data_IF_461717571124
#
_entry.id   IF_461717571124
#
_cell.length_a   1.000
_cell.length_b   1.000
_cell.length_c   1.000
_cell.angle_alpha   90.00
_cell.angle_beta   90.00
_cell.angle_gamma   90.00
#
_symmetry.space_group_name_H-M   'P 1'
#
loop_
_entity.id
_entity.type
_entity.pdbx_description
1 polymer ?
#
# COMPACT_ATOMS: atom_id res chain seq x y z
N UNK A 1 29.97 -48.94 -58.07
CA UNK A 1 30.98 -47.33 -58.73
C UNK A 1 30.02 -46.44 -59.07
N UNK A 2 29.99 -44.94 -58.53
CA UNK A 2 28.96 -43.80 -58.94
C UNK A 2 29.41 -43.54 -60.25
N UNK A 3 28.83 -43.43 -61.20
CA UNK A 3 28.88 -42.35 -62.29
C UNK A 3 30.27 -41.26 -62.66
N UNK A 4 31.14 -40.93 -63.39
CA UNK A 4 31.61 -40.26 -62.90
C UNK A 4 31.30 -38.56 -63.49
N UNK A 5 29.97 -38.78 -63.63
CA UNK A 5 29.18 -37.43 -63.67
C UNK A 5 28.08 -37.41 -62.24
N UNK A 6 28.61 -38.20 -61.74
CA UNK A 6 27.54 -37.74 -60.22
C UNK A 6 28.38 -37.15 -58.87
N UNK A 7 29.05 -36.40 -59.02
CA UNK A 7 28.79 -36.02 -57.52
C UNK A 7 28.12 -36.05 -56.65
N UNK A 8 28.09 -37.05 -55.27
CA UNK A 8 27.23 -36.87 -54.25
C UNK A 8 27.77 -36.08 -52.95
N UNK A 9 27.22 -34.87 -52.80
CA UNK A 9 27.08 -33.73 -52.26
C UNK A 9 25.97 -33.94 -50.94
N UNK A 10 27.18 -34.41 -49.72
CA UNK A 10 26.18 -34.53 -48.05
C UNK A 10 26.60 -33.19 -47.66
N UNK A 11 25.39 -32.32 -47.92
CA UNK A 11 25.18 -31.14 -46.90
C UNK A 11 25.13 -31.56 -45.78
N UNK A 12 26.40 -31.37 -44.94
CA UNK A 12 26.17 -31.17 -43.20
C UNK A 12 25.83 -30.32 -42.87
N UNK A 13 24.90 -30.08 -42.31
CA UNK A 13 23.48 -28.74 -41.39
C UNK A 13 24.31 -29.30 -40.11
N UNK A 14 25.33 -27.42 -39.53
CA UNK A 14 25.64 -27.81 -38.11
C UNK A 14 24.82 -27.05 -37.68
N UNK A 15 24.25 -27.09 -36.19
CA UNK A 15 23.31 -26.14 -35.79
C UNK A 15 24.05 -25.51 -34.43
N UNK A 16 25.42 -25.92 -34.07
CA UNK A 16 25.93 -24.94 -33.19
C UNK A 16 25.60 -23.56 -32.28
N UNK A 17 25.23 -23.15 -33.62
CA UNK A 17 24.81 -21.42 -32.91
C UNK A 17 23.26 -20.98 -32.98
N UNK A 18 22.39 -22.24 -33.07
CA UNK A 18 20.48 -22.02 -33.46
C UNK A 18 20.63 -22.03 -31.73
N UNK A 19 20.93 -22.41 -30.49
CA UNK A 19 21.07 -22.04 -29.16
C UNK A 19 21.10 -20.52 -28.86
N UNK A 20 22.21 -20.31 -29.15
CA UNK A 20 22.83 -19.05 -28.86
C UNK A 20 21.71 -17.64 -29.70
N UNK A 21 20.70 -17.68 -31.11
CA UNK A 21 20.49 -17.19 -31.60
C UNK A 21 18.81 -17.28 -30.82
N UNK A 22 18.40 -18.90 -30.40
CA UNK A 22 17.19 -18.97 -29.71
C UNK A 22 17.07 -17.94 -28.59
N UNK A 23 17.81 -17.82 -27.91
CA UNK A 23 18.47 -17.15 -26.49
C UNK A 23 18.27 -15.63 -27.28
N UNK A 24 18.82 -15.28 -28.09
CA UNK A 24 18.60 -13.80 -27.99
C UNK A 24 17.43 -13.31 -28.40
N UNK A 25 16.63 -14.29 -29.22
CA UNK A 25 15.05 -14.36 -29.82
C UNK A 25 14.41 -14.03 -28.40
N UNK A 26 14.80 -14.47 -27.34
CA UNK A 26 13.48 -14.79 -26.22
C UNK A 26 14.05 -13.71 -25.09
N UNK A 27 15.20 -12.97 -25.56
CA UNK A 27 15.50 -11.44 -24.48
C UNK A 27 15.26 -10.63 -25.86
N UNK A 28 14.84 -10.71 -26.75
CA UNK A 28 14.10 -9.63 -27.58
C UNK A 28 12.53 -9.80 -27.42
N UNK A 29 12.07 -11.08 -27.41
CA UNK A 29 10.70 -10.88 -27.01
C UNK A 29 10.35 -10.71 -25.56
N UNK A 30 10.97 -10.79 -24.90
CA UNK A 30 11.06 -10.53 -23.09
C UNK A 30 11.01 -8.67 -23.38
N UNK A 31 12.40 -8.34 -24.07
CA UNK A 31 12.17 -7.00 -23.94
C UNK A 31 10.80 -6.42 -24.40
N UNK A 32 10.53 -6.60 -25.47
CA UNK A 32 9.43 -6.80 -26.25
C UNK A 32 8.01 -6.54 -25.20
N UNK A 33 7.55 -7.10 -24.68
CA UNK A 33 6.94 -7.76 -23.59
C UNK A 33 6.71 -6.74 -22.68
N UNK A 34 8.27 -6.16 -22.22
CA UNK A 34 8.26 -5.14 -20.94
C UNK A 34 8.17 -6.14 -19.20
N UNK A 35 8.70 -7.83 -20.28
CA UNK A 35 8.77 -8.80 -18.74
C UNK A 35 10.10 -9.58 -19.03
N UNK A 36 10.47 -9.85 -17.81
CA UNK A 36 11.54 -10.34 -17.45
C UNK A 36 11.69 -11.82 -18.00
N UNK A 37 12.71 -12.36 -19.06
CA UNK A 37 12.73 -13.17 -19.49
C UNK A 37 12.72 -14.58 -18.06
N UNK A 38 12.75 -14.86 -17.26
CA UNK A 38 12.61 -15.80 -15.56
C UNK A 38 11.59 -15.79 -15.78
N UNK A 39 10.56 -14.66 -15.68
CA UNK A 39 8.84 -14.48 -15.55
C UNK A 39 8.27 -15.18 -16.96
N UNK A 40 9.06 -14.73 -18.15
CA UNK A 40 8.03 -14.55 -19.55
C UNK A 40 8.15 -16.28 -19.71
N UNK A 41 9.34 -16.88 -19.85
CA UNK A 41 9.38 -18.12 -20.03
C UNK A 41 9.99 -19.07 -19.05
N UNK A 42 9.44 -18.94 -17.96
CA UNK A 42 9.94 -19.41 -16.49
C UNK A 42 11.39 -20.41 -16.60
N UNK A 43 12.09 -19.54 -16.59
CA UNK A 43 13.72 -20.08 -16.44
C UNK A 43 14.68 -19.65 -15.41
N UNK A 44 14.52 -20.84 -14.61
CA UNK A 44 15.61 -20.04 -13.91
C UNK A 44 17.00 -19.21 -13.87
N UNK A 45 17.13 -18.21 -13.13
CA UNK A 45 18.35 -17.60 -13.81
C UNK A 45 19.23 -18.53 -13.88
N UNK A 46 20.40 -18.47 -14.65
CA UNK A 46 22.15 -19.28 -14.91
C UNK A 46 22.85 -18.77 -13.87
N UNK A 47 22.88 -19.89 -12.59
CA UNK A 47 23.95 -19.47 -11.81
C UNK A 47 23.92 -19.22 -10.35
N UNK A 48 24.49 -18.41 -9.50
CA UNK A 48 24.48 -17.88 -8.16
C UNK A 48 22.89 -16.87 -8.44
N UNK A 49 22.69 -16.41 -9.10
CA UNK A 49 21.70 -15.87 -9.09
C UNK A 49 20.27 -16.20 -8.60
N UNK A 50 19.27 -15.27 -7.37
CA UNK A 50 18.03 -16.20 -6.87
C UNK A 50 16.82 -15.89 -7.85
N UNK A 51 16.92 -14.63 -8.64
CA UNK A 51 16.29 -13.74 -9.58
C UNK A 51 14.57 -13.13 -9.22
N UNK A 52 15.47 -12.79 -7.84
CA UNK A 52 14.60 -11.87 -6.63
C UNK A 52 14.32 -10.66 -7.66
N UNK A 53 15.53 -10.22 -7.77
CA UNK A 53 15.91 -8.64 -8.56
C UNK A 53 14.69 -8.40 -9.67
N UNK A 54 14.72 -9.65 -10.59
CA UNK A 54 14.23 -9.39 -12.01
C UNK A 54 12.32 -9.37 -11.36
N UNK A 55 12.26 -10.27 -10.38
CA UNK A 55 10.65 -10.33 -9.68
C UNK A 55 10.54 -8.66 -9.07
N UNK A 56 11.13 -7.94 -8.13
CA UNK A 56 11.44 -6.77 -7.52
C UNK A 56 11.05 -5.89 -9.07
N UNK A 57 11.75 -6.08 -10.43
CA UNK A 57 11.66 -4.59 -10.78
C UNK A 57 10.66 -5.22 -11.74
N UNK A 58 10.09 -6.39 -11.94
CA UNK A 58 8.79 -6.20 -12.78
C UNK A 58 7.36 -5.97 -11.92
N UNK A 59 7.82 -6.14 -10.51
CA UNK A 59 6.14 -6.08 -9.66
C UNK A 59 6.20 -4.38 -9.59
N UNK A 60 7.20 -3.61 -9.66
CA UNK A 60 7.36 -2.28 -9.81
C UNK A 60 7.35 -1.43 -11.38
N UNK A 61 7.16 -2.41 -12.28
CA UNK A 61 6.61 -2.01 -13.34
C UNK A 61 5.27 -2.32 -13.38
N UNK A 62 4.81 -2.86 -12.87
CA UNK A 62 3.26 -3.58 -12.80
C UNK A 62 2.52 -2.37 -12.00
N UNK A 63 3.67 -1.72 -10.83
CA UNK A 63 2.63 -0.92 -10.28
C UNK A 63 2.35 0.62 -10.48
N UNK A 64 3.64 1.11 -11.50
CA UNK A 64 4.11 2.58 -12.20
C UNK A 64 2.91 1.89 -13.39
N UNK A 65 2.13 1.31 -14.09
CA UNK A 65 1.50 0.57 -14.89
C UNK A 65 0.30 1.31 -13.90
N UNK A 66 -0.24 0.73 -12.56
CA UNK A 66 -1.30 0.88 -11.93
C UNK A 66 -1.52 2.28 -11.58
N UNK A 67 -0.61 3.04 -11.39
CA UNK A 67 -0.60 4.21 -11.21
C UNK A 67 -0.78 5.06 -12.22
N UNK A 68 -0.13 4.72 -13.53
CA UNK A 68 -0.09 5.65 -14.33
C UNK A 68 -1.41 5.39 -15.57
N UNK A 69 -1.55 3.89 -15.32
CA UNK A 69 -3.04 3.87 -15.75
C UNK A 69 -4.46 3.86 -15.20
N UNK A 70 -4.16 3.12 -14.46
CA UNK A 70 -5.04 2.84 -13.49
C UNK A 70 -5.91 3.46 -12.90
N UNK A 71 -4.82 4.22 -12.32
CA UNK A 71 -5.20 5.27 -11.13
C UNK A 71 -6.19 6.30 -11.60
N UNK A 72 -6.00 7.25 -12.50
CA UNK A 72 -7.05 8.30 -13.38
C UNK A 72 -7.75 7.32 -13.91
N UNK A 73 -8.11 6.36 -14.07
CA UNK A 73 -9.88 5.96 -14.53
C UNK A 73 -10.41 5.59 -13.18
N UNK A 74 -9.99 5.27 -11.97
CA UNK A 74 -10.30 4.87 -10.86
C UNK A 74 -10.85 6.08 -10.21
N UNK A 75 -9.76 6.90 -9.77
CA UNK A 75 -10.27 8.05 -9.30
C UNK A 75 -11.81 8.77 -10.37
N UNK A 76 -11.90 8.99 -11.72
CA UNK A 76 -12.73 9.36 -12.31
C UNK A 76 -14.37 8.60 -11.68
N UNK A 77 -14.17 7.16 -11.63
CA UNK A 77 -14.94 6.40 -11.42
C UNK A 77 -15.49 6.20 -10.32
N UNK A 78 -14.60 6.80 -9.07
CA UNK A 78 -14.22 6.90 -7.66
C UNK A 78 -15.61 7.71 -7.54
N UNK A 79 -14.83 8.94 -7.88
CA UNK A 79 -16.21 10.49 -7.48
C UNK A 79 -17.47 10.28 -8.33
N UNK A 80 -17.39 9.19 -9.47
CA UNK A 80 -18.90 9.18 -10.17
C UNK A 80 -19.60 8.50 -9.11
N UNK A 81 -19.05 7.14 -8.59
CA UNK A 81 -19.76 6.55 -8.07
C UNK A 81 -20.17 7.20 -6.36
N UNK A 82 -19.48 7.66 -5.56
CA UNK A 82 -19.44 8.32 -4.94
C UNK A 82 -20.87 9.13 -4.65
N UNK A 83 -20.60 10.06 -6.15
CA UNK A 83 -21.85 11.60 -6.18
C UNK A 83 -23.11 10.53 -6.67
N UNK A 84 -23.15 9.33 -6.97
CA UNK A 84 -24.65 8.84 -7.21
C UNK A 84 -25.02 8.49 -5.38
N UNK A 85 -23.91 7.11 -4.40
CA UNK A 85 -24.63 7.17 -3.67
C UNK A 85 -24.54 7.82 -2.47
N UNK A 86 -24.00 8.76 -2.44
CA UNK A 86 -23.63 10.01 -1.67
C UNK A 86 -23.64 11.27 -1.66
N UNK A 87 -24.11 11.74 -2.76
CA UNK A 87 -24.48 13.01 -3.78
C UNK A 87 -23.08 14.08 -3.48
N UNK A 88 -22.31 13.34 -2.81
CA UNK A 88 -20.94 14.04 -2.87
C UNK A 88 -19.54 13.02 -2.88
N UNK A 89 -18.48 13.30 -2.90
CA UNK A 89 -17.38 12.28 -2.68
C UNK A 89 -16.80 12.80 -1.48
N UNK A 90 -16.84 12.40 -0.63
CA UNK A 90 -15.95 12.64 1.29
C UNK A 90 -14.81 13.27 0.57
N UNK A 91 -14.16 13.98 1.96
CA UNK A 91 -12.77 14.96 1.41
C UNK A 91 -11.69 13.94 1.45
N UNK A 92 -11.76 13.01 2.33
CA UNK A 92 -10.81 11.82 2.90
C UNK A 92 -11.14 10.54 2.17
N UNK A 93 -11.20 10.91 0.93
CA UNK A 93 -11.36 9.54 -0.03
C UNK A 93 -9.93 9.32 -0.27
N UNK A 94 -9.54 8.40 -0.23
CA UNK A 94 -8.33 8.15 -0.81
C UNK A 94 -8.20 6.46 -1.17
N UNK A 95 -7.48 5.40 -2.15
CA UNK A 95 -7.13 4.20 -2.09
C UNK A 95 -5.34 4.09 -2.71
N UNK A 96 -4.88 3.22 -2.35
CA UNK A 96 -3.71 2.94 -2.66
C UNK A 96 -3.54 0.74 -2.81
N UNK A 97 -3.22 0.75 -4.56
CA UNK A 97 -2.37 -0.52 -4.82
C UNK A 97 -1.85 -1.15 -3.95
N UNK A 98 -2.27 -2.26 -3.44
CA UNK A 98 -1.90 -3.21 -2.66
C UNK A 98 -0.11 -3.59 -3.67
N UNK A 99 1.01 -3.55 -2.92
CA UNK A 99 2.37 -4.02 -3.59
C UNK A 99 2.36 -5.72 -3.80
N UNK A 100 2.51 -6.05 -4.59
CA UNK A 100 2.88 -7.90 -5.04
C UNK A 100 4.03 -8.20 -4.23
N UNK A 101 4.80 -7.47 -4.01
CA UNK A 101 6.04 -7.85 -3.06
C UNK A 101 5.91 -8.81 -1.64
N UNK A 102 5.85 -10.38 -2.03
CA UNK A 102 6.19 -10.76 -0.45
C UNK A 102 6.88 -10.66 0.00
N UNK A 103 6.65 -9.76 1.71
CA UNK A 103 7.81 -10.06 2.32
C UNK A 103 7.71 -11.41 3.31
N UNK A 104 9.18 -11.32 2.94
CA UNK A 104 9.55 -12.73 3.78
C UNK A 104 9.15 -12.86 5.25
N UNK A 105 8.95 -13.22 5.94
CA UNK A 105 8.94 -13.90 7.16
C UNK A 105 9.85 -13.42 8.55
N UNK A 106 10.97 -13.38 7.98
CA UNK A 106 12.10 -12.55 8.85
C UNK A 106 11.63 -10.97 8.46
N UNK A 107 11.87 -10.75 7.63
CA UNK A 107 11.15 -9.15 7.17
C UNK A 107 10.04 -8.79 7.97
N UNK A 108 8.90 -9.96 7.49
CA UNK A 108 7.89 -8.82 8.60
C UNK A 108 7.95 -8.91 9.99
N UNK A 109 8.46 -9.86 10.94
CA UNK A 109 8.76 -10.26 12.25
C UNK A 109 9.82 -8.68 12.19
N UNK A 110 10.79 -8.24 11.78
CA UNK A 110 12.18 -7.15 11.69
C UNK A 110 11.15 -5.65 11.40
N UNK A 111 9.86 -5.74 10.48
CA UNK A 111 9.11 -4.72 10.19
C UNK A 111 7.91 -4.62 11.35
N UNK A 112 7.21 -5.65 12.33
CA UNK A 112 6.42 -5.50 13.68
C UNK A 112 7.44 -5.11 14.66
N UNK A 113 8.40 -5.38 14.73
CA UNK A 113 9.08 -4.93 16.00
C UNK A 113 9.57 -3.08 15.66
N UNK A 114 9.80 -3.00 14.65
CA UNK A 114 10.17 -1.52 14.03
C UNK A 114 8.94 -0.81 14.35
N UNK A 115 7.34 -1.29 13.88
CA UNK A 115 6.32 -0.78 13.92
C UNK A 115 5.88 -0.91 15.71
N UNK A 116 6.35 -1.68 16.07
CA UNK A 116 6.14 -1.58 17.58
C UNK A 116 6.65 -0.75 18.57
N UNK A 117 7.66 0.03 18.23
CA UNK A 117 9.03 0.52 19.01
C UNK A 117 8.33 2.07 18.40
N UNK A 118 7.91 2.11 16.78
CA UNK A 118 7.71 3.47 16.55
C UNK A 118 6.16 3.86 17.73
N UNK A 119 5.30 3.07 17.28
CA UNK A 119 3.80 3.55 17.60
C UNK A 119 3.75 3.40 19.22
N UNK A 120 4.73 3.11 20.28
CA UNK A 120 5.03 3.30 21.44
C UNK A 120 5.28 4.66 21.19
N UNK A 121 6.65 5.20 20.86
CA UNK A 121 6.80 6.33 20.27
C UNK A 121 5.99 7.35 20.41
N UNK A 122 5.32 7.47 19.25
CA UNK A 122 4.23 7.88 18.56
C UNK A 122 2.89 8.29 19.84
N UNK A 123 2.59 7.24 20.70
CA UNK A 123 1.29 7.10 21.74
C UNK A 123 2.00 7.78 22.87
N UNK A 124 3.41 7.61 23.31
CA UNK A 124 4.22 8.56 24.47
C UNK A 124 4.71 10.03 23.87
N UNK A 125 4.37 10.33 22.93
CA UNK A 125 4.64 11.90 22.52
C UNK A 125 3.06 12.33 22.08
N UNK A 126 2.03 11.60 22.49
CA UNK A 126 0.42 12.12 22.09
C UNK A 126 0.35 12.56 20.54
N UNK A 127 1.07 11.31 19.72
CA UNK A 127 0.93 11.67 18.16
C UNK A 127 -0.18 11.18 17.38
N UNK A 128 -0.62 10.22 18.38
CA UNK A 128 -1.62 8.72 17.75
C UNK A 128 -1.86 8.90 19.09
N UNK A 129 -3.55 7.89 18.77
CA UNK A 129 -4.11 7.00 20.11
C UNK A 129 -3.95 5.55 19.88
N UNK A 130 -4.45 4.88 20.64
CA UNK A 130 -4.07 3.43 20.87
C UNK A 130 -4.90 2.54 20.07
N UNK A 131 -6.41 3.05 19.40
CA UNK A 131 -7.19 2.56 19.12
C UNK A 131 -6.67 3.06 17.46
N UNK A 132 -6.04 4.03 17.35
CA UNK A 132 -5.86 4.04 16.00
C UNK A 132 -4.63 3.55 15.53
N UNK A 133 -3.25 3.02 16.35
CA UNK A 133 -2.53 2.12 16.13
C UNK A 133 -3.24 0.49 15.80
N UNK A 134 -4.19 0.56 16.61
CA UNK A 134 -5.29 -0.99 16.33
C UNK A 134 -5.91 -0.94 15.22
N UNK A 135 -6.40 -0.10 14.33
CA UNK A 135 -6.51 0.02 13.46
C UNK A 135 -5.74 -0.52 12.38
N UNK A 136 -4.44 0.16 12.25
CA UNK A 136 -3.38 0.29 11.43
C UNK A 136 -3.00 -1.23 11.61
N UNK A 137 -2.68 -1.77 12.88
CA UNK A 137 -2.68 -3.32 12.73
C UNK A 137 -3.43 -4.38 12.15
N UNK A 138 -4.60 -4.27 11.97
CA UNK A 138 -5.29 -4.46 11.63
C UNK A 138 -5.85 -4.61 10.13
N UNK A 139 -5.93 -3.21 9.71
CA UNK A 139 -5.74 -3.08 8.47
C UNK A 139 -4.06 -3.61 7.49
N UNK A 140 -2.85 -3.61 8.23
CA UNK A 140 -2.01 -4.25 7.73
C UNK A 140 -2.09 -5.85 7.70
N UNK A 141 -2.86 -6.65 8.00
CA UNK A 141 -3.06 -8.10 7.67
C UNK A 141 -1.98 -8.76 8.63
N UNK A 142 -1.47 -7.98 9.40
CA UNK A 142 -0.28 -8.57 10.39
C UNK A 142 -1.49 -9.25 11.83
N UNK A 143 -2.31 -8.50 11.50
CA UNK A 143 -3.19 -9.20 13.18
C UNK A 143 -4.36 -9.46 12.93
N UNK A 144 -5.03 -10.63 12.63
CA UNK A 144 -6.19 -11.12 12.29
C UNK A 144 -7.26 -11.32 13.77
N UNK A 145 -7.09 -10.89 15.07
CA UNK A 145 -7.97 -11.47 16.21
C UNK A 145 -7.84 -9.98 16.74
N UNK A 146 -7.41 -8.55 16.25
CA UNK A 146 -8.35 -7.41 16.67
C UNK A 146 -9.64 -7.38 16.21
N UNK A 147 -10.88 -7.19 16.28
CA UNK A 147 -12.01 -7.06 15.75
C UNK A 147 -12.45 -5.33 15.66
N UNK A 148 -13.57 -5.17 15.14
CA UNK A 148 -14.12 -4.01 14.55
C UNK A 148 -14.60 -3.72 15.91
N UNK A 149 -15.07 -4.44 16.80
CA UNK A 149 -15.80 -4.03 17.96
C UNK A 149 -14.85 -3.88 18.93
N UNK A 150 -13.59 -4.84 19.04
CA UNK A 150 -12.39 -4.00 20.42
C UNK A 150 -11.98 -3.14 19.80
N UNK A 151 -11.84 -2.56 18.50
CA UNK A 151 -11.66 -0.95 18.24
C UNK A 151 -12.23 0.22 18.72
N UNK A 152 -13.75 -0.43 17.99
CA UNK A 152 -15.06 0.86 18.98
C UNK A 152 -14.70 0.83 20.21
N UNK A 153 -14.74 0.03 21.12
CA UNK A 153 -14.49 -0.13 22.29
C UNK A 153 -13.46 0.72 23.24
N UNK A 154 -12.41 0.43 22.31
CA UNK A 154 -11.09 1.19 22.54
C UNK A 154 -11.29 2.82 22.35
N UNK A 155 -11.83 2.93 21.00
CA UNK A 155 -12.27 4.37 20.92
C UNK A 155 -13.13 5.00 21.86
N UNK A 156 -14.36 4.57 21.87
CA UNK A 156 -15.22 4.91 23.13
C UNK A 156 -14.68 5.49 24.23
N UNK A 157 -13.73 4.39 24.90
CA UNK A 157 -13.42 4.38 26.45
C UNK A 157 -12.43 5.63 26.55
N UNK A 158 -11.55 5.77 25.05
CA UNK A 158 -10.87 7.17 25.10
C UNK A 158 -11.57 8.57 24.91
N UNK A 159 -12.87 8.48 24.57
CA UNK A 159 -13.48 9.77 24.12
C UNK A 159 -14.01 9.80 25.56
N UNK A 160 -14.27 9.06 26.63
CA UNK A 160 -14.87 8.93 27.67
C UNK A 160 -13.67 9.52 28.85
N UNK A 161 -13.03 9.13 28.65
CA UNK A 161 -11.77 9.45 29.41
C UNK A 161 -11.61 10.61 29.48
N UNK A 162 -11.29 11.12 28.13
CA UNK A 162 -11.27 12.78 27.56
C UNK A 162 -12.32 13.39 28.14
N UNK A 163 -13.53 13.10 27.98
CA UNK A 163 -14.70 13.90 28.50
C UNK A 163 -15.01 14.06 29.95
N UNK A 164 -14.25 13.31 30.70
CA UNK A 164 -14.36 13.39 32.39
C UNK A 164 -12.62 14.15 32.71
N UNK A 165 -11.70 14.65 32.18
CA UNK A 165 -10.73 15.78 31.82
C UNK A 165 -10.72 16.54 31.46
N UNK A 166 -11.70 17.37 30.94
CA UNK A 166 -12.28 18.95 31.09
C UNK A 166 -12.86 19.53 31.97
N UNK A 167 -12.87 20.30 32.58
CA UNK A 167 -13.32 20.68 34.00
C UNK A 167 -14.45 21.29 33.12
N UNK A 168 -16.06 20.93 33.60
CA UNK A 168 -17.19 21.88 33.24
C UNK A 168 -16.62 22.85 34.00
N UNK A 169 -16.60 24.18 32.94
CA UNK A 169 -16.63 25.19 34.09
C UNK A 169 -18.00 25.72 34.75
N UNK A 170 -17.55 25.83 36.10
CA UNK A 170 -18.52 26.31 37.04
C UNK A 170 -18.34 27.75 36.22
N UNK A 171 -19.92 28.37 35.68
CA UNK A 171 -20.17 29.38 35.67
C UNK A 171 -22.10 29.63 35.74
N UNK A 172 -22.51 29.09 37.13
CA UNK A 172 -23.96 29.46 37.40
C UNK A 172 -23.70 30.67 37.98
N UNK A 173 -24.37 32.22 36.75
CA UNK A 173 -24.76 33.50 37.31
C UNK A 173 -26.28 33.14 37.85
N UNK A 174 -26.55 32.70 38.66
CA UNK A 174 -27.70 33.04 39.66
C UNK A 174 -27.64 34.48 40.09
N UNK A 175 -29.13 34.96 39.51
CA UNK A 175 -29.55 36.01 39.66
C UNK A 175 -29.04 36.84 40.77
N UNK A 176 -28.74 38.33 40.60
CA UNK A 176 -28.56 39.02 41.07
C UNK A 176 -29.05 40.63 40.96
N UNK A 177 -30.42 40.78 40.92
CA UNK A 177 -31.73 41.40 40.80
C UNK A 177 -31.22 42.33 41.81
N UNK A 178 -31.52 43.84 41.90
CA UNK A 178 -31.16 44.74 43.22
C UNK A 178 -30.12 44.81 43.71
N UNK A 179 -29.27 46.16 43.53
CA UNK A 179 -28.79 47.75 44.03
C UNK A 179 -28.58 48.51 43.25
N UNK A 180 -29.37 49.07 42.38
CA UNK A 180 -28.90 50.58 42.06
C UNK A 180 -29.89 51.16 41.75
N UNK A 181 -30.26 51.25 43.40
CA UNK A 181 -31.22 52.79 43.37
C UNK A 181 -30.10 53.74 44.33
N UNK A 182 -29.69 55.09 44.28
CA UNK A 182 -28.84 55.53 45.05
C UNK A 182 -27.46 56.31 44.03
N UNK A 183 -27.71 56.74 42.72
CA UNK A 183 -26.97 58.53 43.56
C UNK A 183 -27.78 59.34 42.48
N UNK A 184 -28.27 60.10 42.98
CA UNK A 184 -29.01 61.32 42.08
C UNK A 184 -27.77 62.68 41.95
N UNK A 185 -27.82 63.41 41.01
CA UNK A 185 -26.91 65.23 40.81
C UNK A 185 -25.74 65.23 40.20
N UNK A 186 -25.36 66.01 39.42
CA UNK A 186 -25.76 67.23 39.39
C UNK A 186 -24.51 67.87 38.16
N UNK A 187 -25.88 68.55 37.52
CA UNK A 187 -25.48 69.97 36.54
C UNK A 187 -25.25 69.45 35.07
#
# INVERSE_FOLDING_TARGET
>A
MLDAENEYDRKELSFGGLKDLLTEFRNAVAGAADMPVTILFGQSVSGLASGDEDIQNYHESIHRLQETRLRPVLEALDTLLCNELFGRQPEDWWFEFLPLTVVKQEQQVNMLNTFATAANTLIQNGVVNEYQVANELRESGLFANISADDIEEMKNADELARNFEEPEGENTQVQASEDEQENGALV
#
